data_IF_223011492999
#
_entry.id   IF_223011492999
#
_cell.length_a   1.000
_cell.length_b   1.000
_cell.length_c   1.000
_cell.angle_alpha   90.00
_cell.angle_beta   90.00
_cell.angle_gamma   90.00
#
_symmetry.space_group_name_H-M   'P 1'
#
loop_
_entity.id
_entity.type
_entity.pdbx_description
1 polymer ?
#
# COMPACT_ATOMS: atom_id res chain seq x y z
N UNK A 1 -12.64 -39.29 -38.13
CA UNK A 1 -13.84 -38.97 -37.43
C UNK A 1 -13.43 -39.47 -36.12
N UNK A 2 -12.63 -38.86 -35.34
CA UNK A 2 -12.81 -39.06 -33.85
C UNK A 2 -12.61 -37.63 -32.56
N UNK A 3 -13.12 -36.54 -33.58
CA UNK A 3 -12.75 -35.38 -32.23
C UNK A 3 -13.94 -35.20 -32.00
N UNK A 4 -14.91 -35.27 -32.32
CA UNK A 4 -16.27 -34.93 -31.91
C UNK A 4 -17.23 -35.51 -30.61
N UNK A 5 -16.44 -36.55 -30.05
CA UNK A 5 -17.10 -37.64 -29.22
C UNK A 5 -16.14 -37.42 -27.94
N UNK A 6 -15.03 -36.38 -27.86
CA UNK A 6 -14.24 -35.82 -26.65
C UNK A 6 -15.15 -34.64 -25.98
N UNK A 7 -15.60 -33.73 -26.88
CA UNK A 7 -16.27 -32.68 -26.91
C UNK A 7 -17.83 -32.75 -25.85
N UNK A 8 -18.25 -33.96 -26.78
CA UNK A 8 -19.63 -34.46 -26.16
C UNK A 8 -19.68 -34.82 -24.45
N UNK A 9 -18.65 -35.86 -24.32
CA UNK A 9 -18.21 -36.73 -23.37
C UNK A 9 -17.95 -35.30 -22.07
N UNK A 10 -16.73 -34.29 -22.76
CA UNK A 10 -16.99 -33.44 -21.58
C UNK A 10 -18.36 -32.69 -21.45
N UNK A 11 -18.95 -31.77 -21.87
CA UNK A 11 -20.18 -31.33 -21.89
C UNK A 11 -21.15 -32.17 -21.14
N UNK A 12 -21.32 -33.28 -21.21
CA UNK A 12 -21.76 -34.58 -20.50
C UNK A 12 -21.56 -34.54 -19.27
N UNK A 13 -20.35 -34.48 -18.89
CA UNK A 13 -19.90 -35.14 -17.76
C UNK A 13 -20.08 -33.59 -16.96
N UNK A 14 -19.74 -32.53 -17.31
CA UNK A 14 -20.03 -31.43 -16.79
C UNK A 14 -21.12 -30.77 -16.33
N UNK A 15 -22.01 -31.07 -17.04
CA UNK A 15 -23.75 -30.96 -17.42
C UNK A 15 -24.43 -31.84 -15.63
N UNK A 16 -23.65 -32.99 -16.01
CA UNK A 16 -23.84 -33.80 -15.11
C UNK A 16 -23.77 -33.66 -12.98
N UNK A 17 -22.26 -33.17 -13.28
CA UNK A 17 -21.33 -32.57 -12.21
C UNK A 17 -22.70 -31.29 -11.66
N UNK A 18 -22.91 -30.55 -13.22
CA UNK A 18 -24.10 -29.72 -12.35
C UNK A 18 -24.83 -29.79 -11.72
N UNK A 19 -25.71 -30.67 -12.04
CA UNK A 19 -27.03 -31.18 -11.97
C UNK A 19 -26.71 -32.42 -10.35
N UNK A 20 -25.42 -32.89 -9.57
CA UNK A 20 -25.05 -33.10 -8.64
C UNK A 20 -24.65 -31.96 -7.32
N UNK A 21 -24.40 -30.68 -7.81
CA UNK A 21 -24.04 -29.58 -6.84
C UNK A 21 -25.09 -29.31 -5.81
N UNK A 22 -24.70 -29.80 -4.62
CA UNK A 22 -25.45 -29.59 -3.05
C UNK A 22 -25.77 -27.57 -3.20
N UNK A 23 -26.65 -27.16 -2.56
CA UNK A 23 -26.51 -25.98 -2.59
C UNK A 23 -25.61 -25.26 -1.42
N UNK A 24 -24.70 -25.94 -0.15
CA UNK A 24 -23.84 -25.75 0.47
C UNK A 24 -22.42 -25.96 -0.84
N UNK A 25 -22.58 -26.28 -1.99
CA UNK A 25 -21.47 -26.58 -2.70
C UNK A 25 -21.33 -25.38 -3.60
N UNK A 26 -22.52 -24.87 -3.82
CA UNK A 26 -22.98 -23.62 -4.90
C UNK A 26 -22.65 -22.27 -3.53
N UNK A 27 -23.17 -22.42 -2.44
CA UNK A 27 -22.69 -21.25 -1.78
C UNK A 27 -21.56 -20.93 -1.54
N UNK A 28 -20.37 -22.20 -1.71
CA UNK A 28 -19.20 -22.15 -1.06
C UNK A 28 -18.80 -21.46 -2.37
N UNK A 29 -18.58 -22.05 -3.81
CA UNK A 29 -18.37 -21.32 -4.82
C UNK A 29 -18.66 -20.00 -4.90
N UNK A 30 -20.05 -19.41 -4.67
CA UNK A 30 -20.60 -18.13 -4.89
C UNK A 30 -19.36 -17.08 -3.69
N UNK A 31 -19.22 -18.02 -2.25
CA UNK A 31 -18.54 -16.84 -1.29
C UNK A 31 -16.89 -16.81 -1.70
N UNK A 32 -16.65 -17.61 -2.74
CA UNK A 32 -14.86 -17.94 -3.40
C UNK A 32 -14.74 -16.56 -4.18
N UNK A 33 -16.19 -16.48 -5.31
CA UNK A 33 -15.94 -15.42 -6.16
C UNK A 33 -16.07 -13.95 -5.70
N UNK A 34 -16.99 -13.65 -5.00
CA UNK A 34 -17.02 -12.72 -4.15
C UNK A 34 -15.85 -12.16 -2.69
N UNK A 35 -15.63 -13.44 -2.39
CA UNK A 35 -14.22 -13.46 -1.62
C UNK A 35 -13.05 -12.25 -2.64
N UNK A 36 -13.03 -13.75 -3.81
CA UNK A 36 -11.48 -13.51 -4.82
C UNK A 36 -11.64 -11.60 -5.23
N UNK A 37 -12.67 -11.57 -6.22
CA UNK A 37 -13.25 -10.16 -6.41
C UNK A 37 -13.08 -8.75 -5.56
N UNK A 38 -13.88 -9.11 -4.13
CA UNK A 38 -13.96 -8.19 -3.29
C UNK A 38 -12.50 -7.78 -2.43
N UNK A 39 -11.31 -9.25 -2.33
CA UNK A 39 -9.89 -9.37 -1.83
C UNK A 39 -9.38 -8.08 -2.74
N UNK A 40 -9.20 -8.34 -3.92
CA UNK A 40 -8.97 -7.78 -5.33
C UNK A 40 -8.91 -6.04 -5.38
N UNK A 41 -10.52 -6.10 -5.02
CA UNK A 41 -11.15 -4.88 -5.54
C UNK A 41 -10.83 -3.87 -4.27
N UNK A 42 -10.58 -4.33 -2.71
CA UNK A 42 -10.26 -3.65 -1.67
C UNK A 42 -8.90 -3.27 -1.86
N UNK A 43 -7.88 -4.33 -2.09
CA UNK A 43 -6.52 -3.92 -1.99
C UNK A 43 -6.05 -2.83 -2.83
N UNK A 44 -6.78 -3.05 -4.30
CA UNK A 44 -6.67 -1.51 -5.19
C UNK A 44 -6.96 -0.26 -5.07
N UNK A 45 -8.35 -0.47 -3.89
CA UNK A 45 -9.03 0.79 -3.29
C UNK A 45 -7.82 1.29 -2.01
N UNK A 46 -7.06 0.24 -1.38
CA UNK A 46 -6.47 0.78 -0.39
C UNK A 46 -4.90 1.40 -1.05
N UNK A 47 -4.51 0.63 -2.52
CA UNK A 47 -3.27 1.31 -3.12
C UNK A 47 -4.08 3.03 -3.64
N UNK A 48 -5.07 3.15 -3.94
CA UNK A 48 -5.26 4.88 -4.39
C UNK A 48 -6.08 5.31 -3.16
N UNK A 49 -6.18 4.82 -2.27
CA UNK A 49 -6.06 5.69 -1.03
C UNK A 49 -4.65 6.16 -0.35
N UNK A 50 -3.74 5.58 -0.22
CA UNK A 50 -2.41 5.72 -0.02
C UNK A 50 -1.79 6.51 -1.06
N UNK A 51 -1.90 6.50 -2.21
CA UNK A 51 -1.44 7.84 -2.80
C UNK A 51 -2.07 9.12 -2.85
N UNK A 52 -3.26 8.93 -2.32
CA UNK A 52 -4.42 10.17 -2.12
C UNK A 52 -3.78 10.65 -0.53
N UNK A 53 -3.11 9.54 -0.10
CA UNK A 53 -2.25 9.91 1.48
C UNK A 53 -3.49 10.04 2.72
N UNK A 54 -4.59 9.27 2.41
CA UNK A 54 -5.49 8.63 2.77
C UNK A 54 -5.53 7.03 4.02
N UNK A 55 -4.27 7.25 4.56
CA UNK A 55 -3.82 6.01 5.19
C UNK A 55 -4.92 5.28 6.42
N UNK A 56 -5.87 6.24 6.82
CA UNK A 56 -6.67 5.11 7.42
C UNK A 56 -7.74 4.49 6.77
N UNK A 57 -8.05 5.32 5.74
CA UNK A 57 -8.68 4.36 4.31
C UNK A 57 -8.40 3.36 4.00
N UNK A 58 -6.94 3.53 3.82
CA UNK A 58 -6.11 2.29 3.32
C UNK A 58 -5.86 1.29 3.87
N UNK A 59 -6.19 1.25 5.30
CA UNK A 59 -5.46 0.44 6.86
C UNK A 59 -6.83 -0.01 6.79
N UNK A 60 -8.62 0.58 6.68
CA UNK A 60 -9.59 -0.13 6.36
C UNK A 60 -9.86 -1.01 5.21
N UNK A 61 -9.27 -0.48 3.97
CA UNK A 61 -9.62 -1.64 2.78
C UNK A 61 -8.72 -3.05 2.62
N UNK A 62 -7.43 -2.07 3.69
CA UNK A 62 -6.48 -3.42 3.76
C UNK A 62 -7.50 -4.56 4.65
N UNK A 63 -7.91 -4.40 5.89
CA UNK A 63 -8.42 -5.33 6.62
C UNK A 63 -9.54 -5.82 5.67
N UNK A 64 -10.34 -4.79 5.27
CA UNK A 64 -11.54 -5.87 4.45
C UNK A 64 -11.11 -6.75 3.55
N UNK A 65 -10.01 -6.46 3.06
CA UNK A 65 -9.45 -7.15 1.59
C UNK A 65 -9.07 -8.56 2.27
N UNK A 66 -8.52 -8.55 3.59
CA UNK A 66 -7.72 -9.46 4.32
C UNK A 66 -8.70 -10.70 4.58
N UNK A 67 -9.80 -9.70 4.95
CA UNK A 67 -11.16 -10.38 5.52
C UNK A 67 -11.74 -11.04 4.32
N UNK A 68 -11.95 -10.65 3.03
CA UNK A 68 -11.95 -11.29 1.55
C UNK A 68 -11.19 -12.52 1.66
N UNK A 69 -9.64 -12.70 1.31
CA UNK A 69 -9.21 -13.45 1.47
C UNK A 69 -9.66 -14.32 2.18
N UNK A 70 -9.44 -14.43 3.64
CA UNK A 70 -9.76 -15.57 4.51
C UNK A 70 -11.14 -16.18 4.22
N UNK A 71 -12.26 -15.47 3.59
CA UNK A 71 -13.35 -16.00 3.31
C UNK A 71 -13.38 -17.19 2.27
N UNK A 72 -12.21 -16.60 0.94
CA UNK A 72 -12.44 -16.98 -0.35
C UNK A 72 -11.24 -18.23 0.39
N UNK A 73 -10.56 -17.86 0.91
CA UNK A 73 -9.80 -19.42 1.56
C UNK A 73 -10.30 -20.57 1.79
N UNK A 74 -11.09 -20.24 2.86
CA UNK A 74 -11.94 -21.01 3.65
C UNK A 74 -13.28 -21.72 3.35
N UNK A 75 -14.01 -21.00 1.94
CA UNK A 75 -14.79 -21.70 0.87
C UNK A 75 -14.28 -22.69 0.05
N UNK A 76 -12.95 -22.14 -0.46
CA UNK A 76 -11.33 -23.12 -1.38
C UNK A 76 -10.96 -24.23 -0.54
N UNK A 77 -11.16 -24.39 0.67
CA UNK A 77 -10.80 -25.15 1.26
C UNK A 77 -12.01 -26.27 1.15
N UNK A 78 -12.92 -25.91 1.75
CA UNK A 78 -14.29 -26.53 2.19
C UNK A 78 -14.53 -27.22 0.79
N UNK A 79 -14.21 -26.50 -0.47
CA UNK A 79 -14.50 -27.22 -1.85
C UNK A 79 -13.38 -28.40 -2.27
N UNK A 80 -12.73 -28.54 -1.31
CA UNK A 80 -11.28 -29.61 -1.62
C UNK A 80 -10.66 -29.53 -2.81
N UNK A 81 -10.81 -27.81 -3.28
CA UNK A 81 -9.46 -27.45 -3.90
C UNK A 81 -8.08 -27.15 -3.18
N UNK A 82 -8.20 -27.59 -2.32
CA UNK A 82 -6.41 -27.40 -1.51
C UNK A 82 -6.34 -29.08 -1.43
N UNK A 83 -5.48 -29.61 -2.22
CA UNK A 83 -4.93 -31.18 -2.01
C UNK A 83 -3.51 -31.08 -1.62
N UNK A 84 -2.82 -32.15 -1.90
CA UNK A 84 -1.33 -31.95 -1.86
C UNK A 84 -0.43 -31.25 -2.79
N UNK A 85 0.82 -31.16 -2.01
CA UNK A 85 1.31 -30.07 -3.22
C UNK A 85 1.58 -30.69 -4.84
N UNK A 86 1.78 -31.75 -4.44
CA UNK A 86 2.27 -32.71 -5.61
C UNK A 86 1.30 -32.48 -6.81
N UNK A 87 -0.67 -32.29 -6.30
CA UNK A 87 -1.63 -32.27 -6.73
C UNK A 87 -1.96 -31.28 -7.07
N UNK A 88 -1.71 -29.98 -6.34
CA UNK A 88 -1.76 -28.87 -6.31
C UNK A 88 -1.09 -28.25 -7.41
N UNK A 89 0.15 -28.61 -7.41
CA UNK A 89 1.07 -27.88 -8.63
C UNK A 89 0.76 -28.86 -10.19
N UNK A 90 0.27 -29.92 -10.13
CA UNK A 90 -0.30 -30.54 -11.16
C UNK A 90 -1.59 -29.61 -11.94
N UNK A 91 -2.40 -29.36 -11.02
CA UNK A 91 -3.94 -28.28 -10.65
C UNK A 91 -3.28 -27.16 -11.52
N UNK A 92 -2.57 -26.42 -11.25
CA UNK A 92 -2.02 -24.99 -11.55
C UNK A 92 -0.99 -25.27 -13.03
N UNK A 93 -0.49 -26.11 -13.00
CA UNK A 93 0.09 -26.26 -14.81
C UNK A 93 -0.83 -26.36 -15.82
N UNK A 94 -1.95 -27.34 -15.29
CA UNK A 94 -3.19 -28.01 -16.18
C UNK A 94 -4.32 -26.54 -16.47
N UNK A 95 -3.86 -25.56 -15.57
CA UNK A 95 -5.01 -24.64 -15.16
C UNK A 95 -6.58 -25.41 -14.82
N UNK A 96 -6.36 -25.43 -13.26
CA UNK A 96 -7.63 -25.63 -12.83
C UNK A 96 -8.61 -24.63 -12.95
N UNK A 97 -10.03 -25.57 -12.70
CA UNK A 97 -11.33 -25.08 -13.69
C UNK A 97 -12.60 -24.69 -12.94
N UNK A 98 -13.16 -23.95 -12.34
CA UNK A 98 -14.09 -23.58 -11.35
C UNK A 98 -15.25 -23.80 -11.70
N UNK A 99 -15.59 -23.96 -13.17
CA UNK A 99 -16.69 -24.13 -13.79
C UNK A 99 -17.38 -22.94 -13.89
N UNK A 100 -19.22 -22.85 -13.93
CA UNK A 100 -19.99 -21.08 -13.55
C UNK A 100 -19.89 -20.89 -12.28
N UNK A 101 -19.78 -19.87 -11.59
CA UNK A 101 -20.11 -19.00 -11.04
C UNK A 101 -21.03 -17.99 -11.03
N UNK A 102 -22.03 -17.58 -9.98
CA UNK A 102 -22.91 -16.67 -9.74
C UNK A 102 -22.56 -15.77 -8.97
N UNK A 103 -22.43 -14.50 -9.54
CA UNK A 103 -21.74 -13.45 -8.89
C UNK A 103 -22.49 -12.19 -9.21
N UNK A 104 -23.49 -11.46 -8.70
CA UNK A 104 -24.14 -10.19 -9.09
C UNK A 104 -23.50 -8.94 -8.69
N UNK A 105 -22.61 -9.24 -8.04
CA UNK A 105 -21.70 -8.10 -7.40
C UNK A 105 -20.13 -7.96 -6.75
N UNK A 106 -19.63 -7.23 -6.68
CA UNK A 106 -17.98 -7.02 -6.21
C UNK A 106 -17.68 -7.75 -5.16
N UNK A 107 -18.55 -6.87 -4.11
CA UNK A 107 -18.73 -6.76 -3.01
C UNK A 107 -19.95 -7.32 -2.20
N UNK A 108 -19.68 -7.95 -0.68
CA UNK A 108 -20.64 -7.58 0.32
C UNK A 108 -20.50 -7.34 1.44
N UNK A 109 -20.93 -6.73 1.98
CA UNK A 109 -20.88 -6.08 3.50
C UNK A 109 -21.45 -6.12 4.85
N UNK A 110 -20.60 -6.72 6.08
CA UNK A 110 -21.06 -7.34 7.14
C UNK A 110 -21.32 -6.10 7.96
N UNK A 111 -22.61 -6.10 8.75
CA UNK A 111 -23.15 -5.40 9.46
C UNK A 111 -21.97 -3.72 10.33
N UNK A 112 -20.39 -4.80 10.87
CA UNK A 112 -19.46 -3.89 11.20
C UNK A 112 -18.99 -3.15 10.15
N UNK A 113 -18.94 -4.00 9.28
CA UNK A 113 -17.74 -3.36 7.79
C UNK A 113 -18.95 -2.21 7.02
N UNK A 114 -20.03 -2.11 6.97
CA UNK A 114 -21.04 -1.47 6.66
C UNK A 114 -20.83 0.18 7.74
N UNK A 115 -20.70 -0.36 8.47
CA UNK A 115 -20.44 1.04 9.59
C UNK A 115 -19.36 1.85 9.60
N UNK A 116 -18.47 0.94 10.07
CA UNK A 116 -16.98 1.41 9.11
C UNK A 116 -16.83 2.37 7.81
N UNK A 117 -17.36 1.73 6.91
CA UNK A 117 -17.59 2.36 5.51
C UNK A 117 -18.74 3.65 5.41
N UNK A 118 -19.47 3.12 6.27
CA UNK A 118 -20.42 4.81 6.41
C UNK A 118 -19.67 5.49 6.96
N UNK A 119 -18.30 5.59 7.87
CA UNK A 119 -17.46 6.91 8.74
C UNK A 119 -16.77 6.75 7.44
N UNK A 120 -16.07 5.96 6.91
CA UNK A 120 -15.13 6.39 5.56
C UNK A 120 -15.76 7.43 4.36
N UNK A 121 -17.42 7.23 4.52
CA UNK A 121 -17.58 7.99 3.58
C UNK A 121 -18.25 9.13 4.28
N UNK A 122 -18.26 9.57 4.93
CA UNK A 122 -18.43 10.92 5.75
C UNK A 122 -17.28 11.32 5.62
N UNK A 123 -16.16 10.82 6.50
CA UNK A 123 -14.63 11.86 6.01
C UNK A 123 -14.47 11.85 4.73
N UNK A 124 -14.63 11.48 4.09
CA UNK A 124 -13.80 11.58 2.54
C UNK A 124 -15.54 13.08 1.88
N UNK A 125 -16.46 13.05 2.14
CA UNK A 125 -17.25 14.04 1.98
C UNK A 125 -16.82 15.31 2.77
N UNK A 126 -16.13 15.50 3.84
CA UNK A 126 -15.62 16.25 4.60
C UNK A 126 -14.21 16.60 3.42
N UNK A 127 -13.65 16.08 2.59
CA UNK A 127 -12.25 16.32 2.13
C UNK A 127 -10.83 15.58 2.82
N UNK A 128 -11.36 14.62 4.07
CA UNK A 128 -10.40 14.39 5.33
C UNK A 128 -10.23 12.75 4.72
N UNK A 129 -9.41 12.40 5.73
CA UNK A 129 -9.02 10.99 5.91
C UNK A 129 -9.86 10.95 7.25
N UNK A 130 -10.15 9.47 7.64
CA UNK A 130 -10.57 9.02 9.09
C UNK A 130 -10.04 9.37 10.12
N UNK A 131 -9.99 10.20 10.91
CA UNK A 131 -9.51 10.62 12.32
C UNK A 131 -9.14 8.89 13.57
N UNK A 132 -8.35 9.19 14.11
CA UNK A 132 -8.23 8.49 15.15
C UNK A 132 -9.24 8.00 16.15
N UNK A 133 -9.92 9.38 16.62
CA UNK A 133 -11.23 8.78 16.77
C UNK A 133 -12.34 8.05 16.69
N UNK A 134 -12.24 7.87 14.79
CA UNK A 134 -12.85 7.05 14.02
C UNK A 134 -12.92 5.96 13.36
N UNK A 135 -11.64 5.54 13.88
CA UNK A 135 -11.44 4.33 13.33
C UNK A 135 -9.84 4.04 13.97
N UNK A 136 -10.38 2.87 15.26
CA UNK A 136 -9.90 1.95 16.15
C UNK A 136 -8.42 1.56 15.35
N UNK A 137 -8.27 0.35 16.00
CA UNK A 137 -7.37 -0.91 15.43
C UNK A 137 -7.92 -1.75 15.26
N UNK A 138 -7.52 -2.58 14.01
CA UNK A 138 -8.56 -3.44 13.01
C UNK A 138 -8.22 -4.68 13.01
N UNK A 139 -8.72 -6.41 13.65
CA UNK A 139 -7.94 -7.13 13.58
C UNK A 139 -9.21 -8.17 12.33
N UNK A 140 -8.38 -8.92 11.52
CA UNK A 140 -9.12 -9.71 10.71
C UNK A 140 -8.92 -11.06 11.17
N UNK A 141 -9.73 -12.03 11.74
CA UNK A 141 -9.63 -13.47 11.65
C UNK A 141 -9.19 -14.23 10.40
N UNK A 142 -7.82 -14.64 10.43
CA UNK A 142 -7.09 -15.24 9.28
C UNK A 142 -8.13 -16.68 8.44
N UNK A 143 -8.42 -17.23 9.89
CA UNK A 143 -9.50 -18.43 9.74
C UNK A 143 -10.75 -18.10 8.96
N UNK A 144 -11.45 -16.99 8.88
CA UNK A 144 -12.83 -17.12 9.12
C UNK A 144 -12.99 -15.74 8.32
N UNK A 145 -12.40 -14.51 8.06
CA UNK A 145 -12.65 -12.96 8.12
C UNK A 145 -13.20 -12.37 8.83
N UNK A 146 -13.75 -13.11 9.94
CA UNK A 146 -14.49 -11.55 11.25
C UNK A 146 -13.36 -10.81 11.12
N UNK A 147 -14.08 -9.36 11.02
CA UNK A 147 -13.16 -8.09 11.66
C UNK A 147 -13.67 -8.00 13.12
N UNK A 148 -12.90 -7.24 13.96
CA UNK A 148 -13.49 -6.45 14.94
C UNK A 148 -12.70 -5.21 14.93
N UNK A 149 -12.91 -3.99 15.76
CA UNK A 149 -12.30 -2.98 15.93
C UNK A 149 -12.15 -2.73 17.35
N UNK A 150 -11.06 -2.31 17.75
CA UNK A 150 -10.45 -2.04 19.06
C UNK A 150 -9.68 -2.31 19.68
N UNK A 151 -10.30 -3.50 20.84
CA UNK A 151 -9.24 -5.01 21.51
C UNK A 151 -9.92 -5.71 20.89
N UNK A 152 -8.55 -6.81 20.70
CA UNK A 152 -8.92 -8.22 20.48
C UNK A 152 -9.29 -9.31 21.61
N UNK A 153 -9.98 -9.58 22.48
CA UNK A 153 -10.46 -9.79 23.93
C UNK A 153 -11.22 -11.09 23.37
N UNK A 154 -10.47 -12.50 23.76
CA UNK A 154 -10.41 -13.58 23.70
C UNK A 154 -10.69 -14.47 22.38
N UNK A 155 -11.25 -15.60 22.11
CA UNK A 155 -11.29 -16.27 20.94
C UNK A 155 -12.14 -15.42 19.57
N UNK A 156 -12.45 -15.87 18.37
CA UNK A 156 -12.99 -15.01 17.38
C UNK A 156 -14.20 -15.88 17.73
N UNK A 157 -15.64 -14.56 17.81
CA UNK A 157 -17.00 -14.86 18.21
C UNK A 157 -17.46 -15.36 17.15
N UNK A 158 -17.30 -15.92 15.53
CA UNK A 158 -17.28 -16.36 14.77
C UNK A 158 -17.00 -18.17 15.25
N UNK A 159 -15.64 -18.28 14.62
CA UNK A 159 -14.89 -19.68 14.59
C UNK A 159 -14.94 -20.14 16.01
N UNK A 160 -14.09 -19.08 16.83
CA UNK A 160 -13.85 -19.86 18.02
C UNK A 160 -12.10 -20.39 18.15
N UNK A 161 -11.18 -19.65 16.75
CA UNK A 161 -10.22 -19.66 17.03
C UNK A 161 -9.66 -18.82 18.14
N UNK A 162 -8.09 -19.03 18.01
CA UNK A 162 -7.79 -18.09 19.09
C UNK A 162 -6.88 -16.98 18.67
N UNK A 163 -6.69 -15.98 19.48
CA UNK A 163 -6.15 -14.67 18.95
C UNK A 163 -4.65 -14.22 18.11
N UNK A 164 -4.33 -15.44 18.38
CA UNK A 164 -3.09 -15.51 17.60
C UNK A 164 -3.53 -15.74 15.73
N UNK A 165 -4.48 -16.29 15.72
CA UNK A 165 -4.81 -16.38 14.35
C UNK A 165 -5.38 -14.78 13.95
N UNK A 166 -5.02 -13.72 14.41
CA UNK A 166 -5.91 -12.43 14.09
C UNK A 166 -4.55 -11.90 13.35
N UNK A 167 -4.74 -11.21 11.95
CA UNK A 167 -4.16 -10.20 11.47
C UNK A 167 -4.08 -8.52 11.71
N UNK A 168 -3.48 -7.94 12.62
CA UNK A 168 -3.88 -6.37 13.33
C UNK A 168 -3.45 -5.57 12.08
N UNK A 169 -4.15 -4.48 11.75
CA UNK A 169 -4.18 -3.70 11.22
C UNK A 169 -4.13 -2.04 12.00
N UNK A 170 -2.90 -1.73 12.42
CA UNK A 170 -3.09 -1.12 13.64
C UNK A 170 -2.49 0.36 12.60
N UNK A 171 -3.02 1.53 13.38
CA UNK A 171 -3.14 2.94 12.80
C UNK A 171 -1.24 2.89 12.51
N UNK A 172 -0.58 2.76 13.73
CA UNK A 172 0.98 2.80 13.56
C UNK A 172 1.79 1.88 12.68
N UNK A 173 0.94 0.83 12.50
CA UNK A 173 1.85 0.11 11.61
C UNK A 173 1.47 0.26 9.83
N UNK A 174 0.33 1.13 9.49
CA UNK A 174 -0.08 1.95 8.46
C UNK A 174 1.16 2.45 7.92
N UNK A 175 1.66 2.98 8.75
CA UNK A 175 3.02 4.70 8.88
C UNK A 175 4.06 3.57 8.35
N UNK A 176 3.92 3.01 8.72
CA UNK A 176 5.53 1.31 8.66
C UNK A 176 6.16 1.00 9.60
N UNK A 177 6.97 0.21 9.30
CA UNK A 177 7.80 -0.84 10.54
C UNK A 177 9.13 -0.86 10.47
N UNK A 178 9.95 0.32 9.90
CA UNK A 178 11.14 0.16 9.53
C UNK A 178 11.68 0.91 10.92
N UNK A 179 12.51 0.09 11.51
CA UNK A 179 12.95 0.38 12.50
C UNK A 179 14.66 1.52 12.32
N UNK A 180 14.81 2.08 13.31
CA UNK A 180 16.24 3.25 12.93
C UNK A 180 17.23 2.80 11.92
N UNK A 181 17.62 1.59 12.07
CA UNK A 181 18.60 1.34 11.45
C UNK A 181 18.38 1.27 9.82
N UNK A 182 17.27 0.58 9.42
CA UNK A 182 16.35 0.99 8.16
C UNK A 182 16.17 2.22 7.68
N UNK A 183 15.59 2.86 8.54
CA UNK A 183 15.24 4.22 8.20
C UNK A 183 16.51 5.29 7.70
N UNK A 184 17.82 5.14 8.42
CA UNK A 184 18.61 5.68 8.20
C UNK A 184 19.42 5.48 7.09
N UNK A 185 19.68 4.25 7.03
CA UNK A 185 20.47 3.48 5.65
C UNK A 185 19.65 3.93 4.16
N UNK A 186 17.90 4.06 4.34
CA UNK A 186 17.22 5.00 2.87
C UNK A 186 17.78 5.78 3.09
N UNK A 187 17.49 6.82 4.03
CA UNK A 187 17.34 8.35 4.07
C UNK A 187 18.63 8.66 3.66
N UNK A 188 19.90 7.98 3.91
CA UNK A 188 21.46 8.26 3.13
C UNK A 188 21.79 8.07 1.67
N UNK A 189 20.35 6.71 1.33
CA UNK A 189 20.57 6.66 0.19
C UNK A 189 19.73 7.30 -1.08
N UNK A 190 18.79 7.87 -0.70
CA UNK A 190 17.86 8.61 -1.35
C UNK A 190 18.62 9.94 -2.44
N UNK A 191 19.98 10.80 -1.77
CA UNK A 191 20.20 11.64 -2.72
C UNK A 191 20.82 10.49 -4.10
N UNK A 192 21.76 9.39 -4.28
CA UNK A 192 22.14 8.44 -4.85
C UNK A 192 21.43 8.25 -5.83
N UNK A 193 19.90 7.56 -5.70
CA UNK A 193 18.68 7.55 -6.52
C UNK A 193 18.41 8.64 -7.30
N UNK A 194 17.99 9.76 -6.57
CA UNK A 194 17.41 10.88 -7.73
C UNK A 194 19.19 11.39 -8.69
N UNK A 195 20.18 11.11 -8.35
CA UNK A 195 21.04 11.70 -9.14
C UNK A 195 21.49 10.79 -9.95
N UNK A 196 20.96 9.36 -10.12
CA UNK A 196 20.82 8.33 -11.34
C UNK A 196 19.45 8.64 -12.10
N UNK A 197 18.39 9.20 -11.30
CA UNK A 197 16.94 9.54 -12.28
C UNK A 197 17.36 10.75 -12.80
N UNK A 198 18.33 11.61 -13.12
CA UNK A 198 19.08 12.61 -13.44
C UNK A 198 19.84 12.63 -14.59
N UNK A 199 20.48 11.27 -14.70
CA UNK A 199 22.00 11.21 -15.09
C UNK A 199 21.60 11.07 -16.68
N UNK A 200 22.48 11.57 -17.62
CA UNK A 200 22.49 11.86 -18.88
C UNK A 200 21.11 12.93 -19.54
N UNK A 201 20.50 13.47 -18.43
CA UNK A 201 19.14 14.16 -18.64
C UNK A 201 19.59 15.31 -19.12
N UNK A 202 19.28 16.60 -20.29
CA UNK A 202 19.36 18.00 -20.08
C UNK A 202 18.47 18.69 -19.11
N UNK A 203 18.38 19.94 -18.96
CA UNK A 203 17.62 20.85 -18.12
C UNK A 203 16.18 20.78 -18.24
N UNK A 204 16.07 20.72 -20.36
CA UNK A 204 14.61 21.17 -20.64
C UNK A 204 14.08 19.82 -20.42
N UNK A 205 14.12 18.71 -20.55
CA UNK A 205 14.02 17.57 -20.68
C UNK A 205 13.33 17.21 -19.46
N UNK A 206 14.57 17.50 -18.11
CA UNK A 206 14.01 17.18 -16.62
C UNK A 206 12.41 17.93 -16.36
N UNK A 207 12.65 19.16 -16.83
CA UNK A 207 11.37 20.33 -17.05
C UNK A 207 10.09 20.04 -17.44
N UNK A 208 10.18 18.95 -18.06
CA UNK A 208 9.30 17.91 -19.23
C UNK A 208 7.98 18.02 -18.03
N UNK A 209 6.82 17.72 -18.56
CA UNK A 209 5.97 17.33 -18.33
C UNK A 209 5.18 16.38 -19.16
N UNK A 210 4.89 15.04 -18.96
CA UNK A 210 4.23 13.83 -19.60
C UNK A 210 3.07 14.39 -20.19
N UNK A 211 2.29 14.97 -19.17
CA UNK A 211 0.66 15.89 -19.61
C UNK A 211 0.48 16.65 -17.96
N UNK A 212 -0.34 17.34 -18.07
CA UNK A 212 -0.62 18.34 -17.44
C UNK A 212 -0.37 18.13 -15.57
N UNK A 213 -1.50 16.66 -15.82
CA UNK A 213 -1.80 16.21 -14.64
C UNK A 213 -0.15 15.33 -13.52
N UNK A 214 0.76 14.81 -14.90
CA UNK A 214 1.76 14.57 -14.31
C UNK A 214 3.09 15.33 -14.23
N UNK A 215 3.44 15.68 -12.51
CA UNK A 215 4.79 16.40 -12.55
C UNK A 215 6.14 15.85 -13.54
N UNK A 216 6.66 17.34 -13.31
CA UNK A 216 7.71 17.00 -13.80
C UNK A 216 8.91 16.36 -12.74
N UNK A 217 10.26 16.03 -13.52
CA UNK A 217 10.92 15.33 -12.62
C UNK A 217 11.85 16.12 -11.37
N UNK A 218 12.39 17.26 -11.63
CA UNK A 218 12.54 18.70 -11.28
C UNK A 218 11.35 18.83 -9.98
N UNK A 219 10.07 19.13 -9.84
CA UNK A 219 9.04 19.06 -9.47
C UNK A 219 9.25 17.98 -8.30
N UNK A 220 9.05 16.59 -8.77
CA UNK A 220 9.12 15.74 -7.58
C UNK A 220 10.37 15.91 -6.82
N UNK A 221 11.87 16.06 -7.01
CA UNK A 221 12.63 16.34 -6.59
C UNK A 221 12.86 17.69 -5.66
N UNK A 222 12.17 18.50 -6.06
CA UNK A 222 12.22 20.07 -5.00
C UNK A 222 11.08 19.35 -4.04
N UNK A 223 9.63 18.63 -4.24
CA UNK A 223 8.99 18.59 -3.26
C UNK A 223 9.41 17.56 -2.19
N UNK A 224 10.20 16.74 -3.24
CA UNK A 224 11.36 15.68 -2.12
C UNK A 224 11.58 16.88 -0.55
N UNK A 225 12.61 17.23 -1.63
CA UNK A 225 13.36 18.68 -0.28
C UNK A 225 12.29 19.37 0.70
N UNK A 226 11.50 19.75 0.12
CA UNK A 226 10.64 20.36 0.81
C UNK A 226 10.13 19.19 1.99
N UNK A 227 9.51 18.43 1.91
CA UNK A 227 9.00 17.58 2.55
C UNK A 227 9.73 17.03 3.51
N UNK A 228 11.18 16.86 3.21
CA UNK A 228 12.28 16.17 3.88
C UNK A 228 12.43 17.90 5.16
N UNK A 229 12.12 19.12 4.74
CA UNK A 229 12.13 19.74 5.66
C UNK A 229 10.96 20.01 6.98
N UNK A 230 9.95 19.48 6.23
CA UNK A 230 8.80 19.72 6.97
C UNK A 230 8.59 18.14 8.16
N UNK A 231 9.14 17.07 7.65
CA UNK A 231 10.01 16.15 8.25
C UNK A 231 10.83 16.47 9.60
N UNK A 232 11.77 17.25 9.29
CA UNK A 232 12.49 17.68 9.89
C UNK A 232 12.42 18.69 11.24
N UNK A 233 11.30 19.56 11.41
CA UNK A 233 10.47 20.40 12.05
C UNK A 233 9.48 19.62 13.01
N UNK A 234 9.24 18.06 12.46
CA UNK A 234 8.06 16.97 13.25
C UNK A 234 9.05 16.89 13.99
N UNK A 235 10.18 16.18 13.84
CA UNK A 235 11.01 15.08 14.57
C UNK A 235 11.54 16.01 15.63
N UNK A 236 11.91 17.43 15.37
CA UNK A 236 12.40 18.43 16.40
C UNK A 236 11.52 18.90 17.10
N UNK A 237 10.08 18.86 16.72
CA UNK A 237 9.00 19.33 18.00
C UNK A 237 8.88 18.15 18.96
N UNK A 238 8.84 17.08 18.01
CA UNK A 238 9.00 15.23 19.15
C UNK A 238 10.02 15.31 20.11
N UNK A 239 11.01 15.41 19.50
CA UNK A 239 12.92 15.48 20.12
C UNK A 239 12.54 16.71 21.25
N UNK A 240 12.34 17.85 21.31
CA UNK A 240 12.34 19.42 22.03
C UNK A 240 10.94 19.32 22.92
N UNK A 241 9.88 18.78 22.93
CA UNK A 241 9.21 19.03 23.38
C UNK A 241 8.47 18.18 23.85
N UNK A 242 7.39 18.29 24.85
CA UNK A 242 6.79 16.90 25.44
C UNK A 242 5.35 16.52 25.22
N UNK A 243 5.37 15.78 24.33
CA UNK A 243 4.29 15.25 23.42
C UNK A 243 3.18 16.26 22.96
N UNK A 244 4.09 17.10 21.65
CA UNK A 244 3.39 18.01 21.04
C UNK A 244 1.82 17.46 20.11
N UNK A 245 0.75 18.36 20.28
CA UNK A 245 0.37 17.61 18.68
C UNK A 245 0.76 18.39 17.65
N UNK A 246 1.12 17.46 16.04
CA UNK A 246 1.87 17.43 15.20
C UNK A 246 0.64 17.69 14.51
N UNK A 247 0.60 19.15 13.36
CA UNK A 247 -0.51 19.08 12.71
C UNK A 247 -1.15 17.96 11.80
N UNK A 248 -2.18 17.90 11.20
CA UNK A 248 -2.43 16.57 10.04
C UNK A 248 -2.50 17.18 8.84
N UNK A 249 -2.07 18.72 8.48
CA UNK A 249 -2.05 19.14 7.43
C UNK A 249 -0.45 18.85 6.88
N UNK A 250 -0.26 18.47 5.84
CA UNK A 250 0.78 18.19 4.93
C UNK A 250 1.43 19.35 3.76
N UNK A 251 2.05 20.90 4.33
CA UNK A 251 2.53 21.79 3.37
C UNK A 251 3.76 21.23 3.03
N UNK A 252 4.15 21.26 2.22
CA UNK A 252 4.05 21.85 0.92
C UNK A 252 2.93 21.12 0.21
N UNK A 253 2.05 21.26 -0.82
CA UNK A 253 1.51 20.76 -1.80
C UNK A 253 2.53 20.26 -2.85
N UNK A 254 2.29 19.00 -3.63
CA UNK A 254 2.87 19.05 -4.91
C UNK A 254 2.88 20.72 -6.19
N UNK A 255 1.61 20.90 -6.05
CA UNK A 255 1.30 21.93 -6.79
C UNK A 255 2.41 23.41 -6.55
N UNK A 256 3.09 23.35 -4.98
CA UNK A 256 3.80 24.40 -5.02
C UNK A 256 5.53 24.09 -5.53
N UNK A 257 5.73 22.60 -5.64
CA UNK A 257 7.01 22.34 -6.29
C UNK A 257 6.56 22.95 -7.55
N UNK A 258 6.01 23.70 -8.23
CA UNK A 258 6.25 23.97 -9.76
C UNK A 258 7.47 25.37 -9.87
N UNK A 259 7.55 25.77 -8.77
CA UNK A 259 8.78 26.71 -8.84
C UNK A 259 10.00 25.80 -8.92
N UNK A 260 10.07 24.66 -8.97
CA UNK A 260 11.44 24.09 -9.12
C UNK A 260 11.72 23.82 -10.29
N UNK A 261 10.65 23.91 -11.44
CA UNK A 261 11.12 23.69 -13.12
C UNK A 261 11.96 24.61 -13.72
N UNK A 262 11.73 25.98 -13.16
CA UNK A 262 12.65 27.07 -13.57
C UNK A 262 13.85 26.79 -12.67
N UNK A 263 14.51 26.36 -12.16
CA UNK A 263 15.72 26.10 -11.44
C UNK A 263 16.43 25.18 -11.87
N UNK A 264 17.27 25.53 -12.51
CA UNK A 264 18.72 24.29 -12.82
C UNK A 264 18.61 23.26 -11.93
N UNK A 265 18.86 21.90 -12.43
CA UNK A 265 18.84 20.80 -12.11
C UNK A 265 20.02 20.44 -10.86
N UNK A 266 20.77 21.31 -11.01
CA UNK A 266 22.16 21.41 -9.59
C UNK A 266 21.36 21.98 -8.70
N UNK A 267 21.05 23.40 -8.48
CA UNK A 267 20.34 23.74 -7.57
C UNK A 267 19.07 23.22 -6.93
N UNK A 268 18.28 22.40 -7.58
CA UNK A 268 17.55 21.37 -6.69
C UNK A 268 18.11 20.33 -6.28
N UNK A 269 19.16 19.80 -6.67
CA UNK A 269 19.88 18.55 -5.77
C UNK A 269 20.41 19.27 -4.92
N UNK A 270 21.42 20.69 -5.13
CA UNK A 270 21.60 21.26 -3.95
C UNK A 270 20.91 21.74 -2.50
N UNK A 271 19.62 21.49 -2.99
CA UNK A 271 18.87 22.13 -1.89
C UNK A 271 18.17 20.87 -1.37
N UNK A 272 18.01 19.53 -1.96
CA UNK A 272 17.67 18.40 -1.22
C UNK A 272 18.87 18.09 -0.31
N UNK A 273 20.08 17.92 -1.48
CA UNK A 273 21.31 17.71 -0.19
C UNK A 273 21.37 18.19 0.89
N UNK A 274 21.39 19.91 0.92
CA UNK A 274 21.03 20.15 1.82
C UNK A 274 20.50 20.09 3.20
N UNK A 275 19.47 20.17 2.65
CA UNK A 275 17.90 19.72 3.52
C UNK A 275 18.23 18.03 4.14
N UNK A 276 18.85 17.54 3.37
CA UNK A 276 18.88 15.94 3.93
C UNK A 276 19.95 15.55 5.04
N UNK A 277 21.12 16.24 4.62
CA UNK A 277 22.05 16.87 5.31
C UNK A 277 21.83 17.03 6.78
N UNK A 278 21.27 18.31 6.82
CA UNK A 278 20.39 18.59 8.31
C UNK A 278 19.32 17.62 8.75
N UNK A 279 18.85 16.82 8.28
CA UNK A 279 18.09 15.85 8.49
C UNK A 279 18.75 14.89 9.15
N UNK A 280 19.50 14.04 8.52
CA UNK A 280 20.72 13.19 8.74
C UNK A 280 21.85 13.42 10.11
N UNK A 281 21.91 14.84 10.29
CA UNK A 281 22.67 15.42 11.63
C UNK A 281 21.97 15.29 12.56
N UNK A 282 20.65 15.55 12.63
CA UNK A 282 19.49 15.37 13.58
C UNK A 282 19.15 14.13 13.92
N UNK A 283 19.29 13.29 12.96
CA UNK A 283 18.80 12.16 13.46
C UNK A 283 20.12 10.74 13.73
N UNK A 284 21.55 11.33 13.41
CA UNK A 284 22.57 10.39 13.86
C UNK A 284 22.84 10.83 15.51
N UNK A 285 23.31 9.26 15.99
CA UNK A 285 23.64 8.97 17.33
C UNK A 285 22.15 9.53 18.37
N UNK A 286 20.83 9.10 17.66
CA UNK A 286 19.71 8.94 18.53
C UNK A 286 19.63 7.82 18.87
N UNK A 287 19.16 8.03 20.79
CA UNK A 287 18.96 6.72 21.60
C UNK A 287 17.76 5.97 21.28
N UNK A 288 17.63 4.68 21.63
CA UNK A 288 16.28 4.24 21.39
C UNK A 288 14.65 5.10 21.96
N UNK A 289 15.62 5.48 23.03
CA UNK A 289 14.20 6.38 23.87
C UNK A 289 13.64 7.32 23.12
N UNK A 290 14.84 7.84 22.18
CA UNK A 290 14.61 9.29 21.74
C UNK A 290 13.83 8.91 20.16
N UNK A 291 13.60 7.78 19.35
CA UNK A 291 13.12 7.10 18.43
C UNK A 291 11.31 7.21 18.97
N UNK A 292 11.36 6.36 20.29
CA UNK A 292 10.30 6.14 20.71
C UNK A 292 9.54 7.83 21.10
N UNK A 293 9.59 9.45 21.42
CA UNK A 293 9.66 9.81 21.79
C UNK A 293 8.26 10.02 21.48
N UNK A 294 7.16 10.54 21.96
CA UNK A 294 5.29 10.33 21.38
C UNK A 294 5.20 11.74 20.95
N UNK A 295 4.39 11.69 20.60
CA UNK A 295 3.34 13.23 20.26
C UNK A 295 1.82 12.75 20.07
N UNK A 296 1.05 13.59 19.73
CA UNK A 296 0.03 13.21 19.26
C UNK A 296 -0.29 13.95 18.09
N UNK A 297 -1.83 12.60 16.97
CA UNK A 297 -1.68 13.58 15.24
C UNK A 297 -3.27 13.09 15.59
N UNK A 298 -4.33 14.00 15.01
CA UNK A 298 -5.37 14.34 14.78
C UNK A 298 -5.31 12.73 14.23
N UNK A 299 -5.62 12.52 12.85
CA UNK A 299 -5.52 11.48 12.06
C UNK A 299 -4.65 10.38 13.09
N UNK A 300 -3.71 9.89 13.10
CA UNK A 300 -2.95 8.68 13.59
C UNK A 300 -3.07 8.24 14.98
N UNK A 301 -3.52 9.38 16.10
CA UNK A 301 -3.50 9.34 17.14
C UNK A 301 -2.23 8.84 18.09
N UNK A 302 -1.54 8.33 19.19
CA UNK A 302 -0.67 8.69 19.21
C UNK A 302 0.68 8.16 17.99
N UNK A 303 2.21 8.80 18.17
CA UNK A 303 2.76 8.59 17.02
C UNK A 303 3.75 8.87 17.79
N UNK A 304 4.86 8.28 17.24
CA UNK A 304 6.35 8.95 17.11
C UNK A 304 7.15 8.76 16.20
N UNK A 305 8.53 9.32 16.54
CA UNK A 305 9.68 9.65 15.81
C UNK A 305 9.53 8.27 14.63
N UNK A 306 9.48 7.21 15.12
CA UNK A 306 9.60 6.19 13.77
C UNK A 306 8.87 6.30 13.19
N UNK A 307 7.23 6.42 13.65
CA UNK A 307 6.28 6.00 12.52
C UNK A 307 6.58 7.49 11.78
N UNK A 308 6.67 8.70 11.93
CA UNK A 308 7.08 9.98 11.40
C UNK A 308 8.57 9.80 9.92
N UNK A 309 9.39 8.83 10.65
CA UNK A 309 10.34 8.74 9.45
C UNK A 309 9.89 7.42 8.90
N UNK A 310 8.95 6.71 8.99
CA UNK A 310 8.46 5.66 8.31
C UNK A 310 7.40 6.48 7.23
N UNK A 311 6.57 7.13 7.75
CA UNK A 311 5.59 7.76 6.95
C UNK A 311 6.47 8.72 5.83
N UNK A 312 7.85 9.37 6.45
CA UNK A 312 8.39 10.40 5.12
C UNK A 312 9.01 8.81 3.98
N UNK A 313 9.77 8.02 4.63
CA UNK A 313 10.42 6.66 3.50
C UNK A 313 9.31 6.67 2.18
N UNK A 314 7.90 6.26 3.06
CA UNK A 314 6.98 5.75 2.48
C UNK A 314 6.72 6.78 1.37
N UNK A 315 6.57 8.59 1.85
CA UNK A 315 6.41 9.11 0.66
C UNK A 315 7.64 8.84 -0.70
N UNK A 316 8.72 9.34 0.01
CA UNK A 316 10.34 9.29 -1.16
C UNK A 316 10.08 7.97 -1.64
N UNK A 317 9.33 6.46 -1.19
CA UNK A 317 9.80 5.87 -2.62
C UNK A 317 8.72 6.01 -3.70
N UNK A 318 7.41 6.31 -3.00
CA UNK A 318 5.88 6.20 -4.11
C UNK A 318 6.93 7.11 -5.28
N UNK A 319 7.62 8.20 -4.32
CA UNK A 319 7.91 9.22 -6.05
C UNK A 319 9.19 8.71 -6.75
N UNK A 320 10.18 8.15 -5.94
CA UNK A 320 11.17 7.25 -6.54
C UNK A 320 10.56 6.46 -7.77
N UNK A 321 9.22 5.93 -7.43
CA UNK A 321 8.70 4.53 -7.93
C UNK A 321 7.93 5.78 -9.56
N UNK A 322 7.08 6.82 -9.23
CA UNK A 322 7.00 7.38 -9.91
C UNK A 322 7.87 7.88 -11.19
N UNK A 323 8.99 8.80 -10.49
CA UNK A 323 9.96 9.41 -11.20
C UNK A 323 10.60 8.36 -12.44
N UNK A 324 10.79 7.26 -11.63
CA UNK A 324 11.39 5.88 -12.78
C UNK A 324 10.76 5.78 -14.14
N UNK A 325 9.40 5.75 -13.48
CA UNK A 325 8.74 5.62 -14.71
C UNK A 325 8.41 6.94 -15.02
N UNK A 326 8.07 8.20 -15.25
CA UNK A 326 8.33 8.85 -15.56
C UNK A 326 9.48 9.28 -16.42
N UNK A 327 10.29 9.30 -16.10
CA UNK A 327 11.91 9.19 -16.75
C UNK A 327 11.63 7.90 -18.35
N UNK A 328 11.52 6.79 -17.63
CA UNK A 328 10.70 5.61 -18.57
C UNK A 328 9.99 6.21 -19.96
N UNK A 329 9.17 6.38 -19.53
CA UNK A 329 8.10 7.08 -20.68
C UNK A 329 8.65 8.19 -21.39
N UNK A 330 9.03 9.38 -21.11
CA UNK A 330 10.13 10.45 -21.48
C UNK A 330 11.02 10.09 -22.68
N UNK A 331 11.77 9.00 -21.92
CA UNK A 331 12.77 8.78 -22.90
C UNK A 331 12.31 7.89 -24.31
N UNK A 332 11.41 7.02 -23.67
CA UNK A 332 10.71 6.17 -24.97
C UNK A 332 9.85 6.81 -25.60
N UNK A 333 9.37 8.11 -25.79
CA UNK A 333 8.70 8.82 -26.92
C UNK A 333 9.75 10.09 -26.82
N UNK A 334 11.01 10.33 -26.76
CA UNK A 334 12.01 11.15 -27.50
C UNK A 334 13.01 10.42 -28.06
N UNK A 335 13.37 10.96 -29.15
CA UNK A 335 14.58 9.84 -30.04
C UNK A 335 15.43 10.51 -29.96
N UNK A 336 15.68 11.43 -29.15
CA UNK A 336 17.12 12.08 -28.90
C UNK A 336 17.85 11.06 -28.00
N UNK A 337 17.19 10.06 -26.71
CA UNK A 337 17.92 9.61 -25.92
C UNK A 337 17.34 8.68 -26.27
N UNK A 338 18.10 7.55 -26.99
CA UNK A 338 18.00 6.17 -27.52
C UNK A 338 18.35 5.21 -26.26
N UNK A 339 17.54 4.25 -25.94
CA UNK A 339 17.39 3.37 -24.59
C UNK A 339 18.90 3.16 -23.73
N UNK A 340 19.38 4.11 -22.78
CA UNK A 340 20.30 3.35 -22.13
C UNK A 340 19.60 2.38 -21.35
N UNK A 341 20.27 1.26 -21.99
CA UNK A 341 19.65 0.28 -20.79
C UNK A 341 19.69 0.76 -19.35
N UNK A 342 18.78 0.65 -18.80
CA UNK A 342 18.48 0.70 -17.05
C UNK A 342 18.69 -0.98 -16.98
N UNK A 343 20.14 -1.18 -16.75
CA UNK A 343 20.58 -2.18 -16.55
C UNK A 343 20.76 -2.22 -14.67
N UNK A 344 20.90 -1.68 -14.43
CA UNK A 344 21.15 -0.88 -12.62
C UNK A 344 19.61 -0.85 -12.04
N UNK A 345 19.56 -2.00 -11.15
CA UNK A 345 18.61 -2.02 -10.04
C UNK A 345 18.78 -0.85 -9.27
N UNK A 346 17.47 0.74 -9.13
CA UNK A 346 18.25 1.57 -8.88
C UNK A 346 17.75 1.46 -7.21
N UNK A 347 17.25 -0.09 -6.68
CA UNK A 347 17.32 0.24 -5.06
C UNK A 347 17.94 -1.88 -5.03
N UNK A 348 19.01 -1.26 -4.24
CA UNK A 348 19.78 -2.62 -4.19
C UNK A 348 19.94 -3.41 -2.67
N UNK A 349 18.78 -2.59 -2.20
CA UNK A 349 18.23 -3.18 -0.81
C UNK A 349 17.01 -2.64 -0.20
N UNK A 350 15.84 -3.79 -1.18
CA UNK A 350 14.68 -3.92 -0.13
C UNK A 350 14.77 -4.71 0.86
N UNK A 351 15.27 -4.06 2.03
CA UNK A 351 15.13 -4.41 3.43
C UNK A 351 13.83 -4.57 3.73
N UNK A 352 12.67 -5.67 2.99
CA UNK A 352 11.60 -6.21 3.50
C UNK A 352 11.62 -6.94 4.66
N UNK A 353 11.78 -5.68 5.70
CA UNK A 353 12.22 -6.55 7.18
C UNK A 353 11.05 -6.90 7.58
N UNK A 354 11.18 -8.38 7.81
CA UNK A 354 10.27 -9.09 8.84
C UNK A 354 9.98 -8.83 10.36
#
# INVERSE_FOLDING_TARGET
MRCGTMHARWFRLNKEAYCRMTDSDREARQMFALGSMGHVAYHLWAEQARREHRFNLARLFDALSAARLARAGQAFRRLNWVRSTAENVVSAFSGAVIGDIDADRITGVTPLARELLARAQRAVSEGRDLRAGELGDLFVCTTCGEICEGKLEGACRRCGTVPEAHRAFRAIEAMGTLGPHAIMAFLERTEEALRTLVAGLDDDFLARRLNDATPSLKELIGHLADMDAIFRQRAWLLLETNQPTLSPAHPPSLESAAMYRDQPIDAVLDAYHTTRAQTLSLLRGLTSAAWHREGYHEVYGVINLLHQANWLISHERAHLVEMAQIRHDLIATDRRYAETTVADIVVTASNEGE
#
